data_IF_427034404336
#
_entry.id   IF_427034404336
#
_cell.length_a   1.000
_cell.length_b   1.000
_cell.length_c   1.000
_cell.angle_alpha   90.00
_cell.angle_beta   90.00
_cell.angle_gamma   90.00
#
_symmetry.space_group_name_H-M   'P 1'
#
loop_
_entity.id
_entity.type
_entity.pdbx_description
1 polymer ?
#
# COMPACT_ATOMS: atom_id res chain seq x y z
N UNK A 1 18.58 -71.45 38.02
CA UNK A 1 17.88 -71.93 37.66
C UNK A 1 17.25 -70.43 36.72
N UNK A 2 16.97 -71.11 35.30
CA UNK A 2 16.76 -70.56 33.67
C UNK A 2 15.89 -69.72 33.94
N UNK A 3 15.21 -68.91 33.02
CA UNK A 3 14.57 -67.97 31.81
C UNK A 3 14.74 -66.32 31.98
N UNK A 4 14.65 -65.78 31.20
CA UNK A 4 14.63 -65.59 29.69
C UNK A 4 14.73 -64.33 29.20
N UNK A 5 14.72 -64.44 27.85
CA UNK A 5 15.60 -63.15 26.93
C UNK A 5 14.23 -62.31 26.50
N UNK A 6 15.01 -60.89 26.56
CA UNK A 6 14.17 -59.92 25.39
C UNK A 6 14.68 -58.75 25.22
N UNK A 7 15.44 -59.21 24.03
CA UNK A 7 16.00 -58.24 22.86
C UNK A 7 14.50 -57.47 22.93
N UNK A 8 14.43 -55.87 22.85
CA UNK A 8 13.62 -54.97 21.93
C UNK A 8 14.94 -54.09 21.25
N UNK A 9 15.06 -54.07 19.66
CA UNK A 9 15.45 -52.66 18.92
C UNK A 9 14.25 -51.60 18.69
N UNK A 10 15.13 -50.57 19.25
CA UNK A 10 14.08 -49.13 18.64
C UNK A 10 15.37 -48.23 18.56
N UNK A 11 15.88 -48.43 17.33
CA UNK A 11 16.55 -47.28 16.54
C UNK A 11 15.54 -45.99 16.41
N UNK A 12 15.98 -44.94 16.59
CA UNK A 12 15.24 -43.50 16.81
C UNK A 12 16.16 -42.22 16.57
N UNK A 13 16.68 -42.01 16.05
CA UNK A 13 17.26 -41.00 15.74
C UNK A 13 16.08 -39.66 15.40
N UNK A 14 16.00 -39.28 16.59
CA UNK A 14 14.59 -37.88 17.10
C UNK A 14 15.54 -37.24 16.30
N UNK A 15 15.51 -36.94 14.69
CA UNK A 15 15.57 -35.58 13.32
C UNK A 15 14.47 -34.91 14.13
N UNK A 16 15.26 -33.55 14.94
CA UNK A 16 14.15 -31.96 15.84
C UNK A 16 14.10 -31.74 13.87
N UNK A 17 12.89 -31.79 13.27
CA UNK A 17 13.17 -31.11 12.38
C UNK A 17 12.63 -30.05 12.17
N UNK A 18 13.10 -28.80 12.56
CA UNK A 18 13.25 -27.40 12.34
C UNK A 18 12.42 -27.24 11.25
N UNK A 19 11.06 -26.98 11.54
CA UNK A 19 10.07 -26.56 10.51
C UNK A 19 10.49 -25.01 10.28
N UNK A 20 11.99 -24.57 9.36
CA UNK A 20 11.36 -23.29 9.35
C UNK A 20 10.35 -23.03 8.41
N UNK A 21 9.61 -21.97 8.78
CA UNK A 21 8.07 -21.35 7.97
C UNK A 21 9.31 -20.31 7.09
N UNK A 22 9.25 -20.81 5.67
CA UNK A 22 9.76 -20.14 4.41
C UNK A 22 8.51 -19.41 4.05
N UNK A 23 8.12 -18.06 5.12
CA UNK A 23 7.49 -17.42 4.34
C UNK A 23 8.11 -17.04 2.87
N UNK A 24 7.56 -16.96 1.76
CA UNK A 24 7.52 -16.58 0.19
C UNK A 24 7.68 -14.95 0.36
N UNK A 25 8.61 -14.17 -0.74
CA UNK A 25 8.51 -13.18 -0.61
C UNK A 25 7.17 -12.67 -1.27
N UNK A 26 6.35 -11.41 -0.64
CA UNK A 26 4.87 -11.31 -0.67
C UNK A 26 5.23 -10.21 -2.03
N UNK A 27 4.52 -10.58 -2.95
CA UNK A 27 4.06 -10.39 -4.07
C UNK A 27 4.06 -8.68 -4.01
N UNK A 28 4.82 -7.64 -4.66
CA UNK A 28 4.09 -6.41 -4.75
C UNK A 28 2.57 -5.83 -4.59
N UNK A 29 2.56 -5.24 -4.27
CA UNK A 29 0.98 -4.35 -4.37
C UNK A 29 1.23 -4.07 -5.56
N UNK A 30 -0.36 -3.30 -6.03
CA UNK A 30 -0.17 -2.85 -7.29
C UNK A 30 0.22 -1.46 -7.09
N UNK A 31 0.23 -0.50 -5.91
CA UNK A 31 1.06 0.66 -5.69
C UNK A 31 2.10 0.59 -5.13
N UNK A 32 3.10 -0.75 -4.95
CA UNK A 32 4.67 -0.60 -5.01
C UNK A 32 4.72 -0.90 -6.50
N UNK A 33 4.28 -1.85 -7.34
CA UNK A 33 4.95 -1.71 -8.54
C UNK A 33 4.74 -0.89 -8.79
N UNK A 34 3.61 0.28 -9.38
CA UNK A 34 3.68 1.86 -9.71
C UNK A 34 4.94 2.67 -9.60
N UNK A 35 5.01 2.53 -7.81
CA UNK A 35 6.21 3.14 -7.04
C UNK A 35 7.37 2.98 -8.37
N UNK A 36 7.49 1.75 -8.19
CA UNK A 36 9.07 1.03 -9.00
C UNK A 36 8.51 1.67 -10.80
N UNK A 37 7.37 1.82 -11.13
CA UNK A 37 7.68 2.35 -12.45
C UNK A 37 7.94 3.90 -12.75
N UNK A 38 8.83 4.31 -13.47
CA UNK A 38 8.89 6.35 -13.27
C UNK A 38 8.08 6.48 -14.20
N UNK A 39 6.99 5.83 -15.52
CA UNK A 39 6.53 6.48 -16.32
C UNK A 39 4.93 6.16 -15.59
N UNK A 40 4.65 5.45 -14.62
CA UNK A 40 3.70 5.34 -13.57
C UNK A 40 3.41 6.95 -12.68
N UNK A 41 4.95 6.66 -12.39
CA UNK A 41 4.53 7.50 -11.14
C UNK A 41 4.76 9.17 -12.03
N UNK A 42 4.97 9.40 -13.36
CA UNK A 42 4.84 10.46 -13.96
C UNK A 42 3.42 10.67 -14.19
N UNK A 43 2.52 9.66 -14.78
CA UNK A 43 1.61 9.71 -15.11
C UNK A 43 0.80 10.18 -13.59
N UNK A 44 1.28 9.46 -12.63
CA UNK A 44 0.21 9.84 -11.08
C UNK A 44 0.66 11.91 -10.77
N UNK A 45 2.01 12.24 -11.01
CA UNK A 45 2.09 13.42 -11.14
C UNK A 45 1.15 14.30 -11.68
N UNK A 46 1.31 13.89 -13.26
CA UNK A 46 0.12 14.74 -14.09
C UNK A 46 -1.12 14.69 -13.77
N UNK A 47 -1.18 13.30 -13.37
CA UNK A 47 -2.90 13.70 -13.23
C UNK A 47 -3.37 14.33 -11.54
N UNK A 48 -2.92 14.31 -10.58
CA UNK A 48 -2.64 14.60 -9.30
C UNK A 48 -2.17 16.51 -9.58
N UNK A 49 -1.72 17.15 -10.55
CA UNK A 49 -1.54 18.56 -10.81
C UNK A 49 -2.39 19.05 -11.37
N UNK A 50 -3.49 18.49 -12.19
CA UNK A 50 -4.49 18.49 -13.14
C UNK A 50 -5.45 18.22 -12.65
N UNK A 51 -5.88 17.72 -11.71
CA UNK A 51 -7.25 17.30 -10.80
C UNK A 51 -7.43 17.36 -9.25
N UNK A 52 -5.89 17.64 -8.79
CA UNK A 52 -6.10 17.55 -7.11
C UNK A 52 -5.52 19.09 -6.99
N UNK A 53 -4.14 18.96 -7.08
CA UNK A 53 -3.44 20.60 -7.20
C UNK A 53 -4.32 21.62 -7.44
N UNK A 54 -4.60 21.68 -9.10
CA UNK A 54 -4.80 22.58 -10.06
C UNK A 54 -6.19 23.30 -8.87
N UNK A 55 -6.14 22.82 -8.07
CA UNK A 55 -7.83 23.34 -7.49
C UNK A 55 -7.54 23.49 -6.02
N UNK A 56 -7.63 22.77 -4.80
CA UNK A 56 -7.67 22.06 -3.86
C UNK A 56 -6.17 21.40 -2.98
N UNK A 57 -5.34 20.58 -3.18
CA UNK A 57 -4.78 19.95 -2.61
C UNK A 57 -3.17 20.31 -3.11
N UNK A 58 -2.44 21.54 -2.46
CA UNK A 58 -1.35 22.08 -2.77
C UNK A 58 0.16 21.30 -2.76
N UNK A 59 1.22 21.55 -3.36
CA UNK A 59 2.40 20.51 -3.95
C UNK A 59 3.30 20.89 -2.38
N UNK A 60 2.63 22.49 -1.78
CA UNK A 60 3.84 22.49 -0.87
C UNK A 60 2.59 22.39 0.47
N UNK A 61 3.53 22.40 1.89
CA UNK A 61 3.34 22.92 2.97
C UNK A 61 2.68 24.49 2.80
N UNK A 62 1.16 24.62 2.94
CA UNK A 62 0.85 26.08 2.56
C UNK A 62 -0.32 26.43 3.22
N UNK A 63 -1.16 27.34 3.65
CA UNK A 63 -2.49 27.82 4.34
C UNK A 63 -3.45 27.27 3.13
N UNK A 64 -4.57 26.48 3.97
CA UNK A 64 -5.54 26.53 3.02
C UNK A 64 -6.65 25.92 3.39
N UNK A 65 -7.68 25.41 2.96
CA UNK A 65 -8.81 24.95 3.62
C UNK A 65 -8.38 23.30 3.62
N UNK A 66 -7.66 22.91 2.30
CA UNK A 66 -7.59 21.31 1.79
C UNK A 66 -6.16 20.68 2.72
N UNK A 67 -6.44 19.38 2.64
CA UNK A 67 -5.07 19.14 3.50
C UNK A 67 -3.94 19.16 2.67
N UNK A 68 -2.44 18.81 3.30
CA UNK A 68 -1.35 18.63 2.48
C UNK A 68 -1.09 17.41 2.64
N UNK A 69 -1.80 16.77 1.49
CA UNK A 69 -1.27 15.28 1.49
C UNK A 69 -0.04 14.24 1.17
N UNK A 70 0.95 15.16 1.17
CA UNK A 70 2.56 14.27 1.56
C UNK A 70 3.19 14.68 2.65
N UNK A 71 2.45 14.58 4.15
CA UNK A 71 3.00 14.47 5.57
C UNK A 71 2.69 13.46 5.69
N UNK A 72 2.29 13.15 7.18
CA UNK A 72 1.65 12.02 7.86
C UNK A 72 0.59 11.85 8.22
N UNK A 73 -0.09 13.45 8.11
CA UNK A 73 -1.51 13.46 8.60
C UNK A 73 -2.98 12.75 7.62
N UNK A 74 -3.05 12.04 7.97
CA UNK A 74 -4.41 11.65 7.41
C UNK A 74 -5.68 11.67 8.45
N UNK A 75 -6.55 11.73 7.37
CA UNK A 75 -8.29 11.80 8.34
C UNK A 75 -8.92 11.06 7.73
N UNK A 76 -8.84 10.47 6.19
CA UNK A 76 -10.14 9.49 6.27
C UNK A 76 -9.41 8.04 5.58
N UNK A 77 -8.51 7.86 6.94
CA UNK A 77 -7.52 6.50 6.66
C UNK A 77 -6.47 6.58 5.75
N UNK A 78 -5.55 5.83 5.41
CA UNK A 78 -3.75 6.23 6.06
C UNK A 78 -3.29 4.83 4.27
N UNK A 79 -4.15 3.90 4.44
CA UNK A 79 -4.26 2.06 3.50
C UNK A 79 -4.06 2.85 1.77
N UNK A 80 -3.33 2.62 1.17
CA UNK A 80 -3.40 2.54 -0.68
C UNK A 80 -5.22 2.09 -0.85
N UNK A 81 -5.71 1.79 -0.77
CA UNK A 81 -7.23 1.39 -0.31
C UNK A 81 -8.25 2.27 -0.05
N UNK A 82 -8.05 2.81 1.07
CA UNK A 82 -8.70 3.65 1.88
C UNK A 82 -8.53 5.40 1.35
N UNK A 83 -7.47 5.36 0.26
CA UNK A 83 -7.08 6.96 -0.37
C UNK A 83 -7.82 6.75 -1.30
N UNK A 84 -7.72 4.95 -2.13
CA UNK A 84 -8.50 4.92 -3.33
C UNK A 84 -10.11 5.08 -3.08
N UNK A 85 -10.86 4.66 -2.37
CA UNK A 85 -12.18 4.79 -2.04
C UNK A 85 -12.45 6.11 -1.47
N UNK A 86 -11.78 7.06 -1.21
CA UNK A 86 -11.71 8.42 -0.64
C UNK A 86 -11.79 9.34 -1.56
N UNK A 87 -10.99 8.74 -2.70
CA UNK A 87 -11.08 9.70 -4.16
C UNK A 87 -12.10 9.44 -4.97
N UNK A 88 -12.40 8.14 -4.60
CA UNK A 88 -13.48 7.03 -5.57
C UNK A 88 -14.85 7.94 -5.54
N UNK A 89 -15.01 7.88 -4.00
CA UNK A 89 -16.70 8.52 -3.38
C UNK A 89 -16.32 9.79 -3.10
N UNK A 90 -15.24 10.81 -2.81
CA UNK A 90 -15.27 12.28 -2.19
C UNK A 90 -15.86 11.87 -0.72
N UNK A 91 -15.50 13.00 0.11
CA UNK A 91 -15.94 12.78 1.20
C UNK A 91 -17.19 13.48 1.62
N UNK A 92 -18.22 12.79 1.88
CA UNK A 92 -19.38 13.59 2.30
C UNK A 92 -19.49 14.94 3.37
N UNK A 93 -20.48 15.71 2.87
CA UNK A 93 -20.32 16.79 3.60
C UNK A 93 -19.09 17.91 3.86
N UNK A 94 -18.05 17.61 2.26
CA UNK A 94 -16.86 18.53 2.10
C UNK A 94 -17.67 19.03 0.64
N UNK A 95 -16.15 19.88 -0.16
CA UNK A 95 -15.67 20.10 -0.97
C UNK A 95 -14.71 18.75 -1.87
N UNK A 96 -14.67 18.18 -1.43
CA UNK A 96 -13.71 16.93 -1.73
C UNK A 96 -14.84 16.04 -2.55
N UNK A 97 -15.06 16.26 -3.99
CA UNK A 97 -15.32 15.42 -4.71
C UNK A 97 -15.14 14.12 -5.44
N UNK A 98 -16.40 13.05 -5.42
CA UNK A 98 -15.44 11.73 -6.13
C UNK A 98 -15.19 12.10 -7.26
N UNK A 99 -14.06 11.23 -7.99
CA UNK A 99 -13.94 11.15 -9.34
C UNK A 99 -14.57 10.03 -9.72
N UNK A 100 -14.85 8.67 -9.05
CA UNK A 100 -15.12 7.64 -9.46
C UNK A 100 -14.14 6.93 -10.40
N UNK A 101 -15.06 6.30 -12.32
CA UNK A 101 -14.15 6.03 -12.80
C UNK A 101 -14.40 7.45 -13.94
N UNK A 102 -13.73 8.64 -13.62
CA UNK A 102 -13.47 9.56 -14.66
C UNK A 102 -12.30 9.72 -15.19
N UNK A 103 -11.10 9.22 -14.47
CA UNK A 103 -9.75 9.09 -15.09
C UNK A 103 -9.50 8.49 -16.15
N UNK A 104 -8.72 8.79 -17.65
CA UNK A 104 -8.58 8.48 -18.66
C UNK A 104 -8.60 7.36 -18.94
N UNK A 105 -7.57 6.32 -17.88
CA UNK A 105 -6.99 4.70 -17.96
C UNK A 105 -7.97 4.43 -16.68
N UNK A 106 -8.89 4.28 -16.17
CA UNK A 106 -9.84 4.46 -15.47
C UNK A 106 -8.96 4.08 -13.93
N UNK A 107 -9.28 2.83 -13.09
CA UNK A 107 -8.84 2.55 -11.70
C UNK A 107 -7.71 2.49 -12.16
N UNK A 108 -6.57 1.99 -12.83
CA UNK A 108 -5.03 2.47 -12.65
C UNK A 108 -4.43 3.89 -12.73
N UNK A 109 -4.81 4.67 -13.34
CA UNK A 109 -4.56 6.05 -13.19
C UNK A 109 -4.98 6.87 -11.79
N UNK A 110 -6.47 6.33 -11.44
CA UNK A 110 -6.11 6.81 -9.53
C UNK A 110 -5.03 5.78 -8.83
N UNK A 111 -4.67 4.75 -9.21
CA UNK A 111 -3.61 3.91 -8.21
C UNK A 111 -1.96 4.46 -8.68
N UNK A 112 -1.66 5.21 -9.86
CA UNK A 112 -0.87 5.77 -10.05
C UNK A 112 -1.04 6.87 -9.27
N UNK A 113 -1.64 8.17 -8.87
CA UNK A 113 -1.98 9.16 -7.98
C UNK A 113 -1.20 8.64 -6.62
N UNK A 114 -1.73 7.13 -6.29
CA UNK A 114 -1.67 6.90 -5.07
C UNK A 114 -0.05 6.69 -4.90
N UNK A 115 0.63 5.71 -6.04
CA UNK A 115 2.01 5.64 -6.04
C UNK A 115 2.99 7.22 -6.02
N UNK A 116 2.48 8.13 -6.69
CA UNK A 116 2.77 9.01 -6.53
C UNK A 116 2.98 10.27 -5.59
N UNK A 117 1.92 10.14 -4.66
CA UNK A 117 1.78 10.50 -3.03
C UNK A 117 2.69 9.86 -2.46
N UNK A 118 3.12 8.65 -2.48
CA UNK A 118 3.86 7.72 -1.83
C UNK A 118 5.40 7.63 -1.92
N UNK A 119 5.57 7.61 -2.66
CA UNK A 119 6.89 8.11 -3.54
C UNK A 119 7.38 9.54 -3.15
N UNK A 120 6.38 10.38 -3.21
CA UNK A 120 6.56 11.48 -2.33
C UNK A 120 6.25 12.15 -0.41
N UNK A 121 6.04 11.31 -0.16
CA UNK A 121 5.54 11.22 1.58
C UNK A 121 6.74 11.48 2.04
N UNK A 122 6.75 12.64 3.26
CA UNK A 122 7.53 13.27 3.76
C UNK A 122 7.34 11.88 5.24
N UNK A 123 8.81 11.49 5.94
CA UNK A 123 8.86 11.22 6.71
C UNK A 123 8.41 11.77 7.97
N UNK A 124 7.21 10.92 8.30
CA UNK A 124 6.93 11.23 9.96
C UNK A 124 7.92 12.17 11.01
N UNK A 125 8.07 13.88 11.06
CA UNK A 125 8.94 14.21 11.70
C UNK A 125 8.31 13.53 13.43
#
# INVERSE_FOLDING_TARGET
MRIGVRFTVIAGLLLLNLAACSEAPAEPSIVESFMADPAAVARGKALFTGSCSGYCHKLTPEPGDALFLFDAQWKHGDSDQEIFDTVTNGVPDTRMIGFGTAFPEGDDDLWKVIAYLRVNQQTAN
#
